data_IF_848790089036
#
_entry.id   IF_848790089036
#
_cell.length_a   1.000
_cell.length_b   1.000
_cell.length_c   1.000
_cell.angle_alpha   90.00
_cell.angle_beta   90.00
_cell.angle_gamma   90.00
#
_symmetry.space_group_name_H-M   'P 1'
#
loop_
_entity.id
_entity.type
_entity.pdbx_description
1 polymer ?
#
# COMPACT_ATOMS: atom_id res chain seq x y z
N UNK A 1 -9.25 -22.86 -43.53
CA UNK A 1 -8.97 -21.19 -44.09
C UNK A 1 -9.45 -20.85 -44.30
N UNK A 2 -9.80 -18.80 -44.56
CA UNK A 2 -8.10 -18.34 -43.87
C UNK A 2 -9.18 -17.69 -42.37
N UNK A 3 -8.74 -17.00 -41.67
CA UNK A 3 -9.29 -15.82 -40.92
C UNK A 3 -9.23 -14.38 -41.58
N UNK A 4 -10.24 -13.60 -41.00
CA UNK A 4 -10.47 -12.19 -41.16
C UNK A 4 -9.87 -11.79 -39.77
N UNK A 5 -8.91 -10.90 -39.23
CA UNK A 5 -8.65 -10.57 -38.21
C UNK A 5 -9.43 -9.25 -38.16
N UNK A 6 -10.40 -8.94 -37.70
CA UNK A 6 -10.81 -7.28 -36.89
C UNK A 6 -9.80 -6.92 -36.21
N UNK A 7 -9.07 -5.92 -37.07
CA UNK A 7 -7.99 -5.06 -35.91
C UNK A 7 -8.52 -3.97 -35.36
N UNK A 8 -8.58 -4.15 -33.65
CA UNK A 8 -9.67 -3.48 -32.76
C UNK A 8 -8.47 -2.02 -32.69
N UNK A 9 -9.23 -1.00 -33.54
CA UNK A 9 -7.99 0.31 -33.51
C UNK A 9 -8.94 0.15 -31.52
N UNK A 10 -7.29 0.47 -31.08
CA UNK A 10 -7.58 0.87 -29.81
C UNK A 10 -7.53 2.96 -29.90
N UNK A 11 -8.79 3.21 -30.04
CA UNK A 11 -9.02 4.41 -29.03
C UNK A 11 -7.66 4.84 -27.83
N UNK A 12 -6.69 5.05 -28.40
CA UNK A 12 -6.06 5.36 -27.17
C UNK A 12 -6.62 6.91 -26.70
N UNK A 13 -7.39 6.57 -25.75
CA UNK A 13 -8.25 8.09 -24.99
C UNK A 13 -6.95 8.56 -24.52
N UNK A 14 -6.70 9.98 -24.81
CA UNK A 14 -5.49 10.57 -24.35
C UNK A 14 -5.86 10.88 -23.08
N UNK A 15 -4.60 9.79 -21.83
CA UNK A 15 -4.25 10.07 -20.83
C UNK A 15 -4.68 11.21 -20.02
N UNK A 16 -4.49 12.57 -21.16
CA UNK A 16 -4.57 13.98 -20.19
C UNK A 16 -6.13 13.80 -20.20
N UNK A 17 -7.24 13.56 -20.83
CA UNK A 17 -8.43 13.92 -20.31
C UNK A 17 -9.53 13.14 -18.92
N UNK A 18 -8.78 12.38 -18.58
CA UNK A 18 -8.91 11.45 -17.54
C UNK A 18 -8.58 11.99 -16.54
N UNK A 19 -6.90 12.63 -16.35
CA UNK A 19 -6.51 13.42 -15.72
C UNK A 19 -7.26 15.30 -15.14
N UNK A 20 -7.34 15.42 -16.26
CA UNK A 20 -7.87 16.99 -16.16
C UNK A 20 -9.50 16.74 -15.47
N UNK A 21 -10.53 15.65 -15.80
CA UNK A 21 -11.23 15.45 -15.18
C UNK A 21 -11.38 15.34 -13.46
N UNK A 22 -10.20 14.82 -13.24
CA UNK A 22 -9.95 14.63 -11.46
C UNK A 22 -9.71 15.81 -10.96
N UNK A 23 -8.56 16.96 -11.38
CA UNK A 23 -8.30 18.25 -10.86
C UNK A 23 -10.28 18.80 -10.51
N UNK A 24 -10.99 18.53 -11.63
CA UNK A 24 -12.32 19.34 -11.64
C UNK A 24 -13.35 18.78 -10.42
N UNK A 25 -12.99 17.39 -10.17
CA UNK A 25 -13.50 16.85 -9.44
C UNK A 25 -13.30 16.99 -7.43
N UNK A 26 -11.39 17.37 -7.42
CA UNK A 26 -11.25 17.69 -6.75
C UNK A 26 -11.50 18.79 -6.06
N UNK A 27 -11.57 19.82 -6.81
CA UNK A 27 -11.94 21.27 -6.85
C UNK A 27 -13.41 21.63 -6.33
N UNK A 28 -14.41 20.67 -6.55
CA UNK A 28 -15.61 20.80 -6.50
C UNK A 28 -16.03 20.66 -5.14
N UNK A 29 -15.17 18.64 -4.93
CA UNK A 29 -15.00 18.14 -3.84
C UNK A 29 -14.35 18.83 -2.17
N UNK A 30 -13.29 19.37 -2.49
CA UNK A 30 -12.85 20.17 -1.55
C UNK A 30 -13.58 21.45 -1.30
N UNK A 31 -14.46 22.25 -1.91
CA UNK A 31 -14.87 23.34 -2.56
C UNK A 31 -13.78 24.59 -2.71
N UNK A 32 -13.06 24.59 -3.22
CA UNK A 32 -11.82 25.18 -3.81
C UNK A 32 -11.59 25.64 -4.76
N UNK A 33 -10.94 27.18 -5.03
CA UNK A 33 -11.28 27.18 -6.44
C UNK A 33 -9.85 26.83 -7.11
N UNK A 34 -9.91 25.64 -8.24
CA UNK A 34 -9.25 25.91 -9.24
C UNK A 34 -7.81 26.25 -9.36
N UNK A 35 -8.32 27.94 -9.72
CA UNK A 35 -6.43 28.38 -10.07
C UNK A 35 -5.61 28.02 -8.77
N UNK A 36 -6.50 28.53 -7.24
CA UNK A 36 -5.96 28.19 -5.39
C UNK A 36 -5.07 26.97 -5.92
N UNK A 37 -5.69 25.75 -6.32
CA UNK A 37 -4.96 24.60 -6.36
C UNK A 37 -3.71 24.63 -7.13
N UNK A 38 -3.90 24.83 -8.08
CA UNK A 38 -2.36 25.22 -9.08
C UNK A 38 -1.40 26.51 -8.69
N UNK A 39 -1.85 27.38 -7.67
CA UNK A 39 -1.01 28.37 -7.45
C UNK A 39 -0.43 27.26 -5.66
N UNK A 40 -1.33 27.21 -4.78
CA UNK A 40 -0.34 26.19 -3.86
C UNK A 40 0.84 25.04 -3.87
N UNK A 41 0.13 24.14 -5.32
CA UNK A 41 0.49 23.22 -5.84
C UNK A 41 1.37 23.07 -6.98
N UNK A 42 1.38 23.82 -7.44
CA UNK A 42 1.84 24.54 -9.04
C UNK A 42 1.12 23.05 -10.15
N UNK A 43 1.57 22.08 -10.07
CA UNK A 43 1.20 21.67 -11.47
C UNK A 43 0.69 20.06 -10.82
N UNK A 44 -0.28 19.33 -11.80
CA UNK A 44 -0.69 18.01 -11.34
C UNK A 44 0.09 16.79 -10.92
N UNK A 45 1.22 16.67 -10.89
CA UNK A 45 1.91 15.72 -10.20
C UNK A 45 3.00 16.27 -9.22
N UNK A 46 2.72 17.53 -8.80
CA UNK A 46 3.09 18.44 -7.28
C UNK A 46 1.97 18.55 -6.54
N UNK A 47 0.63 18.76 -6.87
CA UNK A 47 -0.71 18.34 -6.70
C UNK A 47 -0.63 16.79 -6.15
N UNK A 48 -0.46 15.65 -7.05
CA UNK A 48 -0.17 14.41 -6.45
C UNK A 48 0.94 13.73 -5.69
N UNK A 49 1.78 14.38 -5.65
CA UNK A 49 3.13 14.45 -4.55
C UNK A 49 2.89 14.96 -3.44
N UNK A 50 2.19 16.15 -3.24
CA UNK A 50 1.39 16.63 -1.68
C UNK A 50 0.24 15.60 -1.41
N UNK A 51 -0.76 15.05 -2.50
CA UNK A 51 -1.69 14.07 -1.91
C UNK A 51 -0.93 12.72 -1.06
N UNK A 52 0.25 12.01 -2.00
CA UNK A 52 0.60 11.14 -1.62
C UNK A 52 1.50 11.46 -0.74
N UNK A 53 2.34 12.81 -0.26
CA UNK A 53 3.01 12.71 0.98
C UNK A 53 2.42 12.97 2.41
N UNK A 54 1.03 13.22 1.94
CA UNK A 54 0.37 13.73 3.53
C UNK A 54 -0.59 12.03 3.78
N UNK A 55 -1.12 11.56 2.67
CA UNK A 55 -0.97 9.88 2.93
C UNK A 55 -0.52 9.07 3.23
N UNK A 56 0.62 9.50 3.39
CA UNK A 56 1.86 8.52 3.36
C UNK A 56 2.18 8.72 4.94
N UNK A 57 2.30 10.15 5.70
CA UNK A 57 2.64 10.60 6.78
C UNK A 57 1.37 10.39 7.10
N UNK A 58 -0.04 10.38 7.09
CA UNK A 58 -1.05 10.71 8.06
C UNK A 58 -0.94 8.80 8.44
N UNK A 59 -0.86 7.68 7.10
CA UNK A 59 -0.96 6.56 7.36
C UNK A 59 0.22 5.89 8.34
N UNK A 60 1.29 6.69 8.57
CA UNK A 60 2.53 6.35 9.59
C UNK A 60 2.39 7.04 11.06
N UNK A 61 1.57 8.14 10.96
CA UNK A 61 1.41 8.88 12.49
C UNK A 61 0.58 7.88 13.05
N UNK A 62 -1.04 6.96 12.17
CA UNK A 62 -2.05 6.55 12.71
C UNK A 62 -1.89 4.71 12.80
N UNK A 63 -0.64 4.58 12.48
CA UNK A 63 -0.49 2.59 12.15
C UNK A 63 1.80 3.00 13.08
N UNK A 64 2.02 3.22 14.36
CA UNK A 64 3.23 3.20 14.88
C UNK A 64 3.96 1.64 13.98
N UNK A 65 5.47 1.86 13.84
CA UNK A 65 5.54 0.69 13.73
C UNK A 65 6.23 0.54 15.27
N UNK A 66 6.27 -0.89 15.27
CA UNK A 66 6.60 -1.97 16.50
C UNK A 66 7.82 -3.01 15.95
N UNK A 67 8.60 -3.20 16.14
CA UNK A 67 9.64 -4.84 15.92
C UNK A 67 9.29 -5.80 17.24
N UNK A 68 8.85 -5.06 18.34
CA UNK A 68 8.50 -5.99 19.53
C UNK A 68 6.91 -6.90 18.84
N UNK A 69 5.95 -6.47 18.20
CA UNK A 69 4.75 -7.13 17.33
C UNK A 69 4.77 -6.79 16.10
N UNK A 70 5.44 -7.37 15.05
CA UNK A 70 5.06 -7.37 14.22
C UNK A 70 4.14 -7.73 13.52
N UNK A 71 3.56 -9.20 13.99
CA UNK A 71 2.27 -9.36 13.55
C UNK A 71 1.02 -8.27 14.24
N UNK A 72 1.05 -8.25 15.20
CA UNK A 72 0.13 -6.79 15.79
C UNK A 72 0.38 -5.86 14.59
N UNK A 73 1.73 -5.35 14.14
CA UNK A 73 1.90 -4.15 13.27
C UNK A 73 1.08 -4.86 12.07
N UNK A 74 1.48 -5.57 11.40
CA UNK A 74 0.66 -6.03 10.02
C UNK A 74 -0.87 -6.32 10.22
N UNK A 75 -1.35 -6.70 11.14
CA UNK A 75 -2.52 -6.81 11.78
C UNK A 75 -3.30 -4.80 11.43
N UNK A 76 -2.63 -4.07 12.12
CA UNK A 76 -2.90 -2.89 12.18
C UNK A 76 -2.91 -2.05 10.65
N UNK A 77 -2.02 -2.33 10.03
CA UNK A 77 -1.47 -1.57 9.06
C UNK A 77 -2.59 -2.12 7.50
N UNK A 78 -3.08 -3.49 7.92
CA UNK A 78 -4.21 -4.24 7.76
C UNK A 78 -5.50 -3.44 7.57
N UNK A 79 -6.19 -3.43 8.84
CA UNK A 79 -7.07 -2.63 9.32
C UNK A 79 -7.28 -0.99 9.00
N UNK A 80 -6.20 -0.11 9.15
CA UNK A 80 -6.56 0.99 8.61
C UNK A 80 -6.29 1.44 6.65
N UNK A 81 -5.79 0.17 5.92
CA UNK A 81 -6.30 0.24 4.42
C UNK A 81 -7.23 -0.45 4.09
N UNK A 82 -8.23 -0.87 5.20
CA UNK A 82 -9.50 -1.76 4.75
C UNK A 82 -10.77 -0.17 5.27
N UNK A 83 -9.95 0.53 6.02
CA UNK A 83 -11.16 1.51 6.45
C UNK A 83 -10.65 2.74 5.32
N UNK A 84 -9.48 2.61 4.94
CA UNK A 84 -9.06 3.47 3.68
C UNK A 84 -8.63 2.92 2.14
N UNK A 85 -9.97 2.28 1.83
CA UNK A 85 -9.30 2.09 0.30
C UNK A 85 -8.73 2.66 -0.56
N UNK A 86 -9.18 3.73 -0.54
CA UNK A 86 -8.84 4.86 -1.40
C UNK A 86 -6.69 5.03 -1.18
N UNK A 87 -6.34 4.32 -0.31
CA UNK A 87 -4.75 4.77 -0.13
C UNK A 87 -4.17 3.87 -0.76
N UNK A 88 -4.35 2.60 -0.76
CA UNK A 88 -4.03 1.56 -1.20
C UNK A 88 -4.21 1.89 -3.10
N UNK A 89 -5.24 2.77 -3.47
CA UNK A 89 -5.32 2.73 -5.05
C UNK A 89 -3.92 3.81 -5.61
N UNK A 90 -3.80 5.00 -3.91
CA UNK A 90 -2.91 6.00 -4.51
C UNK A 90 -1.92 5.07 -4.10
N UNK A 91 -1.44 3.75 -3.60
CA UNK A 91 0.03 3.26 -3.71
C UNK A 91 0.37 2.50 -4.86
N UNK A 92 -1.43 2.15 -5.49
CA UNK A 92 -0.73 1.13 -6.36
C UNK A 92 -0.29 1.72 -7.62
N UNK A 93 -1.01 3.53 -7.81
CA UNK A 93 -1.02 4.10 -9.02
C UNK A 93 0.99 5.04 -8.79
N UNK A 94 0.75 4.98 -7.35
CA UNK A 94 2.42 5.23 -7.64
C UNK A 94 3.67 4.31 -7.27
N UNK A 95 3.22 3.04 -7.66
CA UNK A 95 4.21 2.50 -8.16
C UNK A 95 4.16 2.12 -9.77
N UNK A 96 3.24 2.25 -9.97
CA UNK A 96 2.75 2.31 -11.40
C UNK A 96 3.89 3.59 -12.05
N UNK A 97 3.30 4.47 -12.28
CA UNK A 97 3.71 5.44 -12.68
C UNK A 97 4.98 6.55 -12.20
N UNK A 98 5.68 5.92 -10.92
CA UNK A 98 6.62 6.66 -10.40
C UNK A 98 7.46 5.01 -9.29
N UNK A 99 8.46 4.29 -10.05
CA UNK A 99 8.56 3.35 -9.14
C UNK A 99 9.97 3.03 -8.42
N UNK A 100 10.41 4.16 -8.37
CA UNK A 100 11.20 4.91 -7.28
C UNK A 100 10.71 5.23 -6.02
N UNK A 101 11.52 5.10 -4.91
CA UNK A 101 11.30 5.62 -3.53
C UNK A 101 11.91 7.49 -3.62
N UNK A 102 10.70 7.92 -2.72
CA UNK A 102 11.37 9.70 -2.58
C UNK A 102 12.49 9.09 -0.95
N UNK A 103 13.27 9.89 -0.95
CA UNK A 103 14.09 10.44 -0.17
C UNK A 103 13.73 9.79 0.96
N UNK A 104 12.30 10.39 1.65
CA UNK A 104 11.69 10.47 2.64
C UNK A 104 11.18 9.09 3.18
N UNK A 105 10.56 8.63 2.04
CA UNK A 105 10.28 6.91 1.96
C UNK A 105 11.56 5.92 2.42
N UNK A 106 12.68 6.66 1.45
CA UNK A 106 13.84 5.97 1.87
C UNK A 106 14.10 5.97 3.30
N UNK A 107 14.16 6.99 4.35
CA UNK A 107 14.63 7.21 4.95
C UNK A 107 13.51 6.81 6.39
N UNK A 108 12.59 6.32 5.98
CA UNK A 108 11.25 5.49 6.62
C UNK A 108 11.57 4.15 6.67
N UNK A 109 12.08 3.58 5.46
CA UNK A 109 12.29 2.73 5.34
C UNK A 109 13.75 2.00 6.13
N UNK A 110 14.61 2.73 6.00
CA UNK A 110 16.20 2.60 6.48
C UNK A 110 15.82 2.48 8.25
N UNK A 111 14.77 3.60 8.36
CA UNK A 111 15.04 3.25 10.03
C UNK A 111 13.90 2.30 10.64
N UNK A 112 13.33 1.78 9.93
CA UNK A 112 12.24 0.54 10.16
C UNK A 112 12.95 -0.87 9.91
N UNK A 113 14.35 -0.70 9.08
CA UNK A 113 14.97 -1.97 8.97
C UNK A 113 15.97 -2.20 9.94
N UNK A 114 16.44 -0.57 10.51
CA UNK A 114 17.38 -0.66 11.80
C UNK A 114 17.14 -1.16 12.88
N UNK A 115 15.64 -0.52 13.38
CA UNK A 115 14.71 -1.28 14.46
C UNK A 115 14.65 -2.89 14.09
N UNK A 116 14.10 -3.49 13.05
CA UNK A 116 14.29 -4.73 12.81
C UNK A 116 15.35 -5.67 12.71
N UNK A 117 16.34 -4.98 12.65
CA UNK A 117 18.07 -5.71 13.20
C UNK A 117 18.13 -5.52 14.37
N UNK A 118 18.11 -4.65 14.83
CA UNK A 118 18.48 -4.54 16.67
C UNK A 118 17.31 -5.81 17.15
N UNK A 119 16.46 -5.81 16.67
CA UNK A 119 15.41 -6.65 17.49
C UNK A 119 15.81 -8.21 17.38
N UNK A 120 16.60 -8.65 16.01
CA UNK A 120 16.67 -9.85 15.37
C UNK A 120 18.53 -9.60 16.53
N UNK A 121 19.18 -9.06 16.58
CA UNK A 121 20.62 -8.88 17.48
C UNK A 121 20.31 -9.42 18.75
N UNK A 122 18.85 -9.01 19.35
CA UNK A 122 18.63 -8.70 20.81
C UNK A 122 17.91 -10.46 20.82
N UNK A 123 17.82 -11.59 19.53
CA UNK A 123 17.07 -12.54 19.40
C UNK A 123 15.68 -12.67 19.48
N UNK A 124 14.86 -11.42 19.72
CA UNK A 124 13.65 -11.23 19.88
C UNK A 124 12.74 -11.44 18.08
N UNK A 125 13.51 -11.69 17.35
CA UNK A 125 13.10 -12.02 15.67
C UNK A 125 14.18 -13.30 15.48
N UNK A 126 13.56 -13.95 14.62
CA UNK A 126 14.41 -14.71 13.76
C UNK A 126 15.43 -14.12 12.75
N UNK A 127 16.77 -14.63 13.04
CA UNK A 127 17.87 -14.29 12.35
C UNK A 127 17.67 -14.59 11.14
N UNK A 128 17.03 -15.77 10.03
CA UNK A 128 16.74 -16.32 8.94
C UNK A 128 16.83 -15.51 7.55
N UNK A 129 16.37 -14.65 7.95
CA UNK A 129 16.10 -13.46 6.89
C UNK A 129 16.77 -11.89 7.12
N UNK A 130 16.59 -11.60 6.20
CA UNK A 130 16.99 -10.39 6.00
C UNK A 130 16.05 -9.57 6.53
N UNK A 131 16.54 -8.25 7.64
CA UNK A 131 15.78 -7.48 7.62
C UNK A 131 14.81 -6.37 7.26
N UNK A 132 15.80 -6.58 5.93
CA UNK A 132 14.52 -5.76 4.82
C UNK A 132 13.91 -7.04 4.13
N UNK A 133 14.06 -7.73 3.51
CA UNK A 133 13.25 -8.59 3.68
C UNK A 133 11.99 -9.18 4.33
N UNK A 134 12.47 -9.00 5.65
CA UNK A 134 11.25 -9.43 6.75
C UNK A 134 10.35 -7.83 6.88
N UNK A 135 10.69 -6.40 6.48
CA UNK A 135 9.60 -5.40 6.54
C UNK A 135 8.89 -5.65 5.17
N UNK A 136 9.54 -5.96 4.59
CA UNK A 136 9.28 -6.35 2.79
C UNK A 136 7.65 -7.10 2.69
N UNK A 137 7.93 -8.35 3.40
CA UNK A 137 7.24 -9.23 3.42
C UNK A 137 6.20 -9.16 4.60
N UNK A 138 6.19 -8.25 5.81
CA UNK A 138 5.24 -7.39 6.61
C UNK A 138 4.38 -6.61 5.79
N UNK A 139 4.90 -5.90 4.81
CA UNK A 139 3.90 -4.97 4.29
C UNK A 139 3.29 -5.47 3.21
N UNK A 140 3.93 -6.37 2.38
CA UNK A 140 3.48 -7.30 0.98
C UNK A 140 2.37 -7.67 1.93
N UNK A 141 2.21 -8.46 2.96
CA UNK A 141 1.27 -9.54 3.38
C UNK A 141 0.07 -8.80 4.22
N UNK A 142 0.60 -7.68 4.76
CA UNK A 142 -0.53 -6.49 5.12
C UNK A 142 -1.57 -6.18 3.76
N UNK A 143 -0.64 -5.81 2.39
CA UNK A 143 -1.62 -5.17 1.67
C UNK A 143 -2.27 -6.98 0.56
N UNK A 144 -1.76 -7.82 0.81
CA UNK A 144 -1.99 -8.94 -0.35
C UNK A 144 -3.34 -8.75 -0.94
N UNK A 145 -4.42 -8.68 -0.21
CA UNK A 145 -5.54 -8.61 -0.47
C UNK A 145 -6.21 -7.45 -1.04
N UNK A 146 -5.53 -6.24 -1.55
CA UNK A 146 -5.77 -4.82 -2.31
C UNK A 146 -5.36 -4.93 -3.74
N UNK A 147 -4.33 -5.90 -4.22
CA UNK A 147 -3.75 -6.42 -5.20
C UNK A 147 -4.05 -7.42 -5.41
N UNK A 148 -5.04 -8.30 -4.94
CA UNK A 148 -5.29 -9.95 -5.55
C UNK A 148 -6.84 -9.65 -6.28
N UNK A 149 -7.31 -8.10 -7.02
CA UNK A 149 -8.50 -7.66 -7.60
C UNK A 149 -8.78 -9.35 -8.87
N UNK A 150 -9.98 -9.77 -8.60
CA UNK A 150 -10.24 -10.66 -9.32
C UNK A 150 -10.28 -12.38 -8.90
N UNK A 151 -8.84 -12.25 -7.78
CA UNK A 151 -9.01 -13.46 -7.02
C UNK A 151 -10.38 -14.20 -6.26
N UNK A 152 -10.42 -15.37 -6.23
CA UNK A 152 -11.54 -15.75 -5.74
C UNK A 152 -11.46 -15.52 -4.13
N UNK A 153 -10.47 -15.00 -3.67
CA UNK A 153 -10.53 -14.84 -2.02
C UNK A 153 -10.94 -13.29 -1.96
N UNK A 154 -11.01 -12.49 -2.66
CA UNK A 154 -11.16 -10.91 -2.93
C UNK A 154 -12.19 -10.92 -3.34
N UNK A 155 -12.89 -11.81 -3.54
CA UNK A 155 -14.11 -11.28 -3.81
C UNK A 155 -14.95 -9.90 -5.08
N UNK A 156 -16.22 -10.25 -5.10
CA UNK A 156 -16.43 -9.39 -6.28
C UNK A 156 -16.43 -7.84 -6.29
N UNK A 157 -16.07 -7.46 -4.98
CA UNK A 157 -16.74 -6.30 -4.73
C UNK A 157 -15.72 -4.74 -4.30
N UNK A 158 -14.57 -5.59 -4.27
CA UNK A 158 -12.70 -4.33 -3.58
C UNK A 158 -13.55 -4.00 -2.08
N UNK A 159 -12.50 -4.48 -1.49
CA UNK A 159 -12.49 -3.95 0.04
C UNK A 159 -14.15 -4.05 0.81
N UNK A 160 -15.38 -4.36 0.49
CA UNK A 160 -16.80 -4.12 0.38
C UNK A 160 -16.59 -6.16 0.95
N UNK A 161 -15.73 -6.82 1.52
CA UNK A 161 -15.81 -7.73 2.31
C UNK A 161 -17.13 -7.85 3.57
N UNK A 162 -17.49 -8.95 3.83
CA UNK A 162 -18.35 -9.07 5.16
C UNK A 162 -17.46 -9.15 6.27
N UNK A 163 -18.04 -8.81 7.72
CA UNK A 163 -16.91 -8.96 8.27
C UNK A 163 -16.15 -9.88 9.22
N UNK A 164 -16.98 -11.23 8.51
CA UNK A 164 -16.21 -12.74 8.74
C UNK A 164 -15.33 -12.80 7.74
N UNK A 165 -15.54 -12.08 6.59
CA UNK A 165 -14.43 -12.56 5.81
C UNK A 165 -12.61 -11.40 6.38
N UNK A 166 -12.93 -10.69 6.31
CA UNK A 166 -12.48 -9.17 6.88
C UNK A 166 -11.58 -10.10 7.80
N UNK A 167 -12.14 -10.30 9.26
CA UNK A 167 -11.08 -11.00 10.32
C UNK A 167 -10.63 -12.48 9.70
N UNK A 168 -11.46 -13.11 8.55
CA UNK A 168 -10.29 -14.24 8.58
C UNK A 168 -9.13 -13.65 7.51
N UNK A 169 -9.31 -13.05 6.65
CA UNK A 169 -7.70 -12.18 5.83
C UNK A 169 -6.95 -11.59 6.74
N UNK A 170 -7.69 -10.82 7.81
CA UNK A 170 -6.65 -10.53 9.47
C UNK A 170 -5.91 -11.38 10.07
N UNK A 171 -6.70 -12.42 9.90
CA UNK A 171 -6.04 -13.60 11.14
C UNK A 171 -4.77 -14.27 10.19
N UNK A 172 -5.28 -14.12 8.84
CA UNK A 172 -4.24 -14.73 8.06
C UNK A 172 -2.91 -14.12 7.95
N UNK A 173 -3.06 -12.52 7.99
CA UNK A 173 -1.87 -11.44 7.69
C UNK A 173 -1.22 -11.82 8.93
N UNK A 174 -1.98 -11.53 10.20
CA UNK A 174 -1.36 -11.70 11.76
C UNK A 174 -0.72 -12.87 11.94
N UNK A 175 -1.04 -14.20 11.52
CA UNK A 175 -0.17 -15.59 11.65
C UNK A 175 0.74 -15.69 10.68
N UNK A 176 0.35 -15.45 9.68
CA UNK A 176 1.91 -15.37 8.60
C UNK A 176 3.12 -14.70 8.91
N UNK A 177 2.65 -13.24 9.48
CA UNK A 177 3.53 -12.90 9.95
C UNK A 177 4.46 -13.51 11.36
N UNK A 178 3.61 -14.02 11.82
CA UNK A 178 4.00 -14.61 13.04
C UNK A 178 5.11 -15.44 13.16
N UNK A 179 4.32 -16.32 11.89
CA UNK A 179 5.47 -17.17 11.27
C UNK A 179 6.94 -17.50 10.61
N UNK A 180 6.69 -15.95 10.09
CA UNK A 180 7.59 -15.92 9.35
C UNK A 180 9.09 -14.68 10.53
N UNK A 181 8.40 -14.52 11.43
CA UNK A 181 9.17 -13.60 12.84
C UNK A 181 9.85 -14.46 13.91
N UNK A 182 8.87 -15.29 14.25
CA UNK A 182 8.80 -16.51 15.16
C UNK A 182 10.52 -16.78 14.79
N UNK A 183 11.40 -17.01 16.38
CA UNK A 183 12.93 -17.45 15.77
C UNK A 183 12.55 -19.28 15.76
N UNK A 184 13.42 -19.82 15.68
CA UNK A 184 13.89 -21.36 15.69
C UNK A 184 12.83 -21.89 16.87
N UNK A 185 12.07 -22.60 15.84
CA UNK A 185 11.39 -24.21 17.58
C UNK A 185 12.51 -24.66 17.68
N UNK A 186 13.22 -24.60 18.64
CA UNK A 186 13.95 -25.38 19.26
C UNK A 186 13.27 -26.66 19.87
N UNK A 187 13.98 -27.84 19.12
CA UNK A 187 13.42 -29.29 18.96
C UNK A 187 11.88 -29.74 17.85
N UNK A 188 12.91 -30.47 16.91
CA UNK A 188 12.11 -31.76 16.81
C UNK A 188 13.33 -32.83 16.49
#
# INVERSE_FOLDING_TARGET
MAARLRTVRRGRLPARSAVHARVDRIAETAQANKRLIYVYYGNKEQLFDAVLQRALETGSESVPFSADDLPGYAGAVFDHLVERPALMRLVLWKQLERPDSTDTEAESYRAKIAVVEQAQRAGRIDAALDPADILTLVMGLSQAWFGAVGSPAAGDGGTGWPPERLARHRAAVVESVRRITAGPRDGS
#
